data_IF_731843081129
#
_entry.id   IF_731843081129
#
_cell.length_a   1.000
_cell.length_b   1.000
_cell.length_c   1.000
_cell.angle_alpha   90.00
_cell.angle_beta   90.00
_cell.angle_gamma   90.00
#
_symmetry.space_group_name_H-M   'P 1'
#
loop_
_entity.id
_entity.type
_entity.pdbx_description
1 polymer ?
#
# COMPACT_ATOMS: atom_id res chain seq x y z
N UNK A 1 0.94 24.05 70.83
CA UNK A 1 1.94 23.74 70.48
C UNK A 1 1.12 22.91 69.15
N UNK A 2 0.78 22.83 67.91
CA UNK A 2 -0.42 22.26 67.01
C UNK A 2 0.54 22.13 66.09
N UNK A 3 1.02 20.73 66.08
CA UNK A 3 1.64 19.89 64.35
C UNK A 3 1.21 19.99 63.44
N UNK A 4 0.42 21.47 62.86
CA UNK A 4 -0.24 21.75 61.95
C UNK A 4 0.13 21.54 60.13
N UNK A 5 1.49 22.17 60.29
CA UNK A 5 2.03 22.15 59.46
C UNK A 5 3.27 21.64 58.73
N UNK A 6 3.35 20.57 59.70
CA UNK A 6 4.12 19.39 58.85
C UNK A 6 2.86 18.26 57.92
N UNK A 7 1.65 18.28 58.63
CA UNK A 7 1.11 18.14 57.73
C UNK A 7 -0.23 18.51 56.53
N UNK A 8 0.20 19.90 56.14
CA UNK A 8 0.07 20.64 55.61
C UNK A 8 0.99 20.61 54.32
N UNK A 9 2.71 20.75 55.03
CA UNK A 9 3.57 20.80 53.85
C UNK A 9 3.54 19.07 52.80
N UNK A 10 3.33 18.07 53.92
CA UNK A 10 2.87 16.57 52.95
C UNK A 10 1.69 16.34 52.14
N UNK A 11 0.87 17.08 52.50
CA UNK A 11 -0.83 17.12 51.62
C UNK A 11 -0.49 18.10 50.39
N UNK A 12 0.33 19.00 50.07
CA UNK A 12 0.82 20.07 49.42
C UNK A 12 1.89 19.06 48.37
N UNK A 13 2.76 18.41 48.67
CA UNK A 13 3.72 17.44 48.44
C UNK A 13 3.22 16.44 47.75
N UNK A 14 2.75 15.99 48.05
CA UNK A 14 1.70 14.52 47.86
C UNK A 14 1.22 15.33 46.82
N UNK A 15 0.33 16.37 46.66
CA UNK A 15 -0.39 16.16 45.65
C UNK A 15 -0.33 17.11 44.19
N UNK A 16 1.34 17.75 44.81
CA UNK A 16 2.36 18.10 43.33
C UNK A 16 2.83 16.80 42.70
N UNK A 17 3.18 15.93 43.25
CA UNK A 17 3.42 14.48 43.09
C UNK A 17 2.14 13.93 41.80
N UNK A 18 1.33 13.88 42.39
CA UNK A 18 -0.11 13.07 41.72
C UNK A 18 -0.07 14.05 40.85
N UNK A 19 -0.23 15.75 40.86
CA UNK A 19 -0.47 16.15 39.24
C UNK A 19 0.77 16.09 38.15
N UNK A 20 1.87 16.37 39.32
CA UNK A 20 3.08 15.60 38.06
C UNK A 20 3.06 14.46 37.35
N UNK A 21 2.43 13.18 38.31
CA UNK A 21 2.10 12.02 37.71
C UNK A 21 1.46 12.35 36.63
N UNK A 22 -0.05 12.92 37.15
CA UNK A 22 -1.37 12.99 35.65
C UNK A 22 -0.24 13.63 34.63
N UNK A 23 0.27 14.44 34.47
CA UNK A 23 0.76 15.55 33.43
C UNK A 23 1.38 14.73 32.56
N UNK A 24 2.81 13.67 33.48
CA UNK A 24 3.63 12.81 32.89
C UNK A 24 2.95 11.59 31.64
N UNK A 25 1.37 10.75 32.68
CA UNK A 25 0.94 10.31 31.86
C UNK A 25 -0.10 10.64 30.68
N UNK A 26 -0.34 11.69 30.82
CA UNK A 26 -1.10 12.37 29.79
C UNK A 26 -0.24 13.10 28.63
N UNK A 27 1.00 13.25 29.25
CA UNK A 27 2.44 13.51 27.82
C UNK A 27 2.59 12.02 27.33
N UNK A 28 2.84 11.16 28.02
CA UNK A 28 3.45 9.66 27.78
C UNK A 28 2.66 8.92 26.36
N UNK A 29 0.77 9.40 27.17
CA UNK A 29 -0.48 8.76 26.19
C UNK A 29 -0.28 9.68 24.86
N UNK A 30 -0.19 11.03 25.48
CA UNK A 30 -0.08 12.00 23.63
C UNK A 30 0.85 11.40 22.72
N UNK A 31 2.03 10.77 23.20
CA UNK A 31 3.02 10.34 22.66
C UNK A 31 3.02 9.11 22.18
N UNK A 32 2.08 8.33 22.59
CA UNK A 32 2.22 7.18 22.26
C UNK A 32 0.91 7.46 20.98
N UNK A 33 0.02 7.88 20.88
CA UNK A 33 -1.23 8.30 19.72
C UNK A 33 -0.42 9.20 19.15
N UNK A 34 0.58 9.81 18.98
CA UNK A 34 1.20 10.53 17.59
C UNK A 34 2.48 9.62 17.03
N UNK A 35 2.07 8.40 17.53
CA UNK A 35 3.13 7.77 16.89
C UNK A 35 2.38 6.47 16.16
N UNK A 36 1.46 6.64 15.61
CA UNK A 36 0.66 5.73 15.47
C UNK A 36 0.24 5.75 13.71
N UNK A 37 0.80 6.63 13.33
CA UNK A 37 0.55 7.17 11.66
C UNK A 37 1.99 6.58 11.12
N UNK A 38 1.85 5.93 10.30
CA UNK A 38 3.02 4.86 9.62
C UNK A 38 3.41 3.93 10.27
N UNK A 39 2.58 3.43 11.21
CA UNK A 39 3.30 2.01 12.14
C UNK A 39 2.84 0.44 10.51
N UNK A 40 4.31 -0.04 10.49
CA UNK A 40 3.17 -1.55 10.03
C UNK A 40 2.26 -2.11 10.48
N UNK A 41 1.07 -2.64 10.53
CA UNK A 41 0.49 -3.35 11.12
C UNK A 41 0.53 -5.31 10.85
N UNK A 42 0.17 -5.79 11.80
CA UNK A 42 0.86 -7.02 12.18
C UNK A 42 -0.23 -7.74 10.65
N UNK A 43 0.22 -8.63 9.73
CA UNK A 43 -0.25 -9.11 8.46
C UNK A 43 -0.09 -7.87 7.63
N UNK A 44 0.51 -7.06 7.35
CA UNK A 44 -0.10 -5.70 6.62
C UNK A 44 0.40 -6.61 4.93
N UNK A 45 -0.34 -6.81 4.21
CA UNK A 45 -0.11 -7.25 2.94
C UNK A 45 0.29 -5.71 1.48
N UNK A 46 0.09 -4.72 1.63
CA UNK A 46 -0.09 -3.92 0.98
C UNK A 46 0.54 -2.43 1.93
N UNK A 47 0.54 -1.75 1.21
CA UNK A 47 0.98 -0.25 1.18
C UNK A 47 0.49 0.40 2.36
N UNK A 48 1.55 1.41 3.37
CA UNK A 48 1.15 1.98 4.84
C UNK A 48 -0.21 2.92 4.45
N UNK A 49 -0.98 2.91 5.34
CA UNK A 49 -1.98 4.00 5.26
C UNK A 49 -1.69 5.57 4.77
N UNK A 50 -1.94 6.38 4.15
CA UNK A 50 -1.51 7.39 3.26
C UNK A 50 -1.42 8.43 4.49
N UNK A 51 -0.34 9.65 4.59
CA UNK A 51 -0.35 10.54 4.99
C UNK A 51 -0.43 11.94 4.53
N UNK A 52 -0.45 11.37 3.49
CA UNK A 52 -0.56 13.13 2.61
C UNK A 52 -1.60 12.65 0.89
N UNK A 53 -1.29 13.58 0.34
CA UNK A 53 -2.60 13.59 -0.89
C UNK A 53 -1.32 12.80 -1.67
N UNK A 54 -0.70 13.06 -2.09
CA UNK A 54 0.66 12.91 -2.83
C UNK A 54 0.45 10.87 -2.66
N UNK A 55 0.78 10.43 -1.41
CA UNK A 55 0.39 9.24 -0.83
C UNK A 55 -0.82 8.55 -1.31
N UNK A 56 -2.10 9.07 -0.93
CA UNK A 56 -3.10 8.79 -1.34
C UNK A 56 -3.31 8.37 -2.75
N UNK A 57 -2.86 9.19 -3.83
CA UNK A 57 -2.29 8.78 -5.08
C UNK A 57 -1.71 8.05 -5.90
N UNK A 58 -0.75 7.90 -5.27
CA UNK A 58 0.16 6.65 -5.45
C UNK A 58 -0.56 5.33 -4.59
N UNK A 59 -1.50 5.27 -3.61
CA UNK A 59 -2.14 3.81 -3.44
C UNK A 59 -3.01 3.67 -4.70
N UNK A 60 -3.85 4.88 -4.68
CA UNK A 60 -5.25 4.56 -5.76
C UNK A 60 -4.39 3.84 -7.20
N UNK A 61 -2.96 4.35 -7.44
CA UNK A 61 -2.17 4.36 -8.77
C UNK A 61 -1.48 2.43 -8.57
N UNK A 62 -1.42 2.26 -7.36
CA UNK A 62 -0.47 0.91 -6.57
C UNK A 62 -1.94 -0.02 -7.22
N UNK A 63 -3.06 -0.01 -6.66
CA UNK A 63 -4.38 -0.56 -6.89
C UNK A 63 -5.06 -0.89 -8.31
N UNK A 64 -5.09 -0.12 -8.98
CA UNK A 64 -5.14 0.18 -10.46
C UNK A 64 -3.81 -0.68 -11.26
N UNK A 65 -2.84 -0.55 -11.24
CA UNK A 65 -1.56 -1.46 -11.68
C UNK A 65 -1.60 -2.74 -11.13
N UNK A 66 -1.76 -3.03 -9.76
CA UNK A 66 -1.69 -4.20 -9.44
C UNK A 66 -2.88 -5.56 -9.86
N UNK A 67 -4.26 -4.74 -9.87
CA UNK A 67 -5.12 -4.92 -10.79
C UNK A 67 -5.41 -5.78 -12.13
N UNK A 68 -4.41 -4.48 -12.74
CA UNK A 68 -4.24 -4.79 -14.35
C UNK A 68 -3.22 -6.27 -14.31
N UNK A 69 -1.98 -6.06 -13.33
CA UNK A 69 -1.33 -7.53 -13.79
C UNK A 69 -1.65 -8.50 -12.89
N UNK A 70 -2.23 -8.99 -12.23
CA UNK A 70 -3.09 -9.84 -11.42
C UNK A 70 -4.25 -10.43 -12.56
N UNK A 71 -4.63 -9.70 -12.74
CA UNK A 71 -5.97 -9.77 -14.49
C UNK A 71 -5.24 -10.52 -15.38
N UNK A 72 -3.75 -10.06 -16.07
CA UNK A 72 -3.04 -10.71 -17.24
C UNK A 72 -2.15 -11.84 -16.50
N UNK A 73 -2.19 -12.20 -15.47
CA UNK A 73 -1.50 -13.62 -14.61
C UNK A 73 -2.50 -14.38 -14.77
N UNK A 74 -3.50 -14.25 -13.94
CA UNK A 74 -4.22 -15.11 -14.01
C UNK A 74 -5.12 -15.42 -15.67
N UNK A 75 -5.20 -14.39 -16.73
CA UNK A 75 -5.18 -14.74 -17.88
C UNK A 75 -4.24 -15.67 -18.20
N UNK A 76 -3.00 -15.12 -18.04
CA UNK A 76 -1.84 -16.41 -18.49
C UNK A 76 -1.93 -17.32 -17.94
N UNK A 77 -2.35 -17.76 -16.68
CA UNK A 77 -2.22 -19.30 -15.84
C UNK A 77 -3.56 -19.77 -16.61
N UNK A 78 -4.90 -19.32 -16.70
CA UNK A 78 -5.84 -19.81 -17.95
C UNK A 78 -5.33 -20.78 -19.10
N UNK A 79 -4.81 -19.72 -19.76
CA UNK A 79 -4.25 -20.38 -21.06
C UNK A 79 -3.09 -21.76 -20.89
N UNK A 80 -2.28 -21.44 -19.53
CA UNK A 80 -1.46 -22.73 -19.72
C UNK A 80 -1.99 -23.79 -19.26
N UNK A 81 -3.29 -23.99 -18.33
CA UNK A 81 -3.97 -24.67 -17.70
C UNK A 81 -4.50 -25.13 -19.13
N UNK A 82 -5.20 -24.47 -19.96
CA UNK A 82 -5.77 -24.78 -21.36
C UNK A 82 -4.98 -25.64 -22.01
N UNK A 83 -3.92 -25.08 -22.15
CA UNK A 83 -2.45 -25.72 -23.07
C UNK A 83 -2.42 -27.01 -22.47
N UNK A 84 -2.33 -26.77 -21.66
CA UNK A 84 -2.01 -28.38 -20.90
C UNK A 84 -2.93 -29.67 -20.67
N UNK A 85 -4.20 -28.90 -20.37
CA UNK A 85 -5.50 -30.29 -20.52
C UNK A 85 -5.96 -30.32 -22.18
N UNK A 86 -5.74 -29.22 -22.81
CA UNK A 86 -6.52 -29.98 -24.30
C UNK A 86 -5.43 -30.42 -25.40
N UNK A 87 -3.48 -30.04 -24.93
CA UNK A 87 -2.93 -30.26 -26.51
C UNK A 87 -1.62 -31.65 -25.80
N UNK A 88 -2.15 -31.86 -24.32
CA UNK A 88 -1.39 -33.30 -24.12
C UNK A 88 -1.14 -34.44 -25.28
N UNK A 89 -0.33 -35.26 -25.18
CA UNK A 89 -0.02 -36.18 -25.84
C UNK A 89 -1.19 -37.47 -26.28
N UNK A 90 -2.13 -37.78 -25.10
CA UNK A 90 -3.10 -38.42 -25.21
C UNK A 90 -4.37 -37.56 -26.42
N UNK A 91 -4.50 -36.16 -25.69
CA UNK A 91 -5.88 -35.40 -26.41
C UNK A 91 -5.02 -34.88 -27.44
N UNK A 92 -4.30 -34.67 -27.82
CA UNK A 92 -3.64 -34.39 -28.88
C UNK A 92 -2.16 -35.29 -29.66
N UNK A 93 -2.18 -36.54 -30.26
CA UNK A 93 -1.01 -37.14 -30.51
C UNK A 93 -0.43 -36.93 -31.52
N UNK A 94 -0.89 -35.96 -32.21
CA UNK A 94 -0.53 -35.18 -33.87
C UNK A 94 -0.02 -33.77 -33.38
N UNK A 95 1.11 -33.28 -33.08
CA UNK A 95 0.97 -31.71 -33.25
C UNK A 95 0.89 -30.92 -34.51
N UNK A 96 0.42 -29.64 -34.31
CA UNK A 96 0.29 -28.95 -35.40
C UNK A 96 1.94 -28.41 -35.96
N UNK A 97 2.08 -28.06 -37.27
CA UNK A 97 3.46 -27.75 -37.24
C UNK A 97 3.43 -26.31 -37.80
N UNK A 98 1.78 -25.50 -37.50
CA UNK A 98 2.18 -23.66 -38.09
C UNK A 98 3.27 -23.12 -36.62
N UNK A 99 3.76 -22.31 -37.29
CA UNK A 99 4.99 -21.77 -36.90
C UNK A 99 4.75 -19.75 -36.75
N UNK A 100 3.92 -19.54 -37.37
CA UNK A 100 3.46 -18.32 -37.72
C UNK A 100 2.37 -18.14 -37.57
N UNK A 101 1.40 -16.82 -36.88
CA UNK A 101 0.04 -16.63 -36.99
C UNK A 101 0.05 -15.18 -36.80
N UNK A 102 0.36 -14.05 -37.93
CA UNK A 102 0.23 -12.80 -38.26
C UNK A 102 -0.59 -12.24 -37.50
N UNK A 103 -2.04 -12.19 -37.76
CA UNK A 103 -2.93 -11.99 -36.55
C UNK A 103 -2.86 -11.71 -35.42
N UNK A 104 -2.03 -13.06 -34.66
CA UNK A 104 -2.45 -13.13 -33.26
C UNK A 104 -1.05 -12.75 -32.99
N UNK A 105 -0.19 -12.62 -33.76
CA UNK A 105 1.26 -12.08 -33.34
C UNK A 105 0.67 -10.26 -33.15
N UNK A 106 0.47 -9.70 -33.90
CA UNK A 106 -0.07 -8.24 -34.14
C UNK A 106 -1.28 -7.94 -33.36
N UNK A 107 -2.22 -8.69 -32.72
CA UNK A 107 -2.92 -8.51 -31.46
C UNK A 107 -2.23 -8.72 -30.52
N UNK A 108 -1.61 -9.27 -29.89
CA UNK A 108 -1.09 -9.97 -28.73
C UNK A 108 0.43 -8.69 -28.44
N UNK A 109 0.62 -7.77 -29.75
CA UNK A 109 1.65 -6.48 -29.22
C UNK A 109 0.88 -5.66 -29.33
N UNK A 110 -0.04 -5.26 -29.96
CA UNK A 110 -0.88 -4.03 -29.77
C UNK A 110 -1.78 -4.05 -28.24
N UNK A 111 -2.32 -4.80 -27.72
CA UNK A 111 -2.89 -5.33 -26.19
C UNK A 111 -2.25 -4.82 -25.46
N UNK A 112 -0.37 -5.42 -24.80
CA UNK A 112 0.13 -4.81 -24.24
C UNK A 112 0.49 -3.64 -24.28
N UNK A 113 0.82 -2.82 -25.61
CA UNK A 113 1.00 -1.69 -25.82
C UNK A 113 -0.24 -0.57 -25.03
N UNK A 114 -1.32 -1.16 -25.40
CA UNK A 114 -2.54 -0.57 -24.79
C UNK A 114 -2.82 -0.68 -23.74
N UNK A 115 -2.20 -1.21 -22.98
CA UNK A 115 -2.43 -1.48 -21.67
C UNK A 115 -1.37 -0.47 -20.81
N UNK A 116 0.05 -0.58 -21.33
CA UNK A 116 0.95 0.27 -21.34
C UNK A 116 -0.16 1.66 -20.93
N UNK A 117 -0.13 1.97 -22.08
CA UNK A 117 -0.86 3.49 -22.23
C UNK A 117 -1.99 4.17 -21.50
N UNK A 118 -2.90 2.98 -20.86
CA UNK A 118 -3.60 3.19 -19.31
C UNK A 118 -3.05 3.15 -18.24
N UNK A 119 -1.92 2.85 -18.11
CA UNK A 119 -1.09 2.74 -17.04
C UNK A 119 -0.25 4.05 -16.85
N UNK A 120 0.22 4.38 -18.00
CA UNK A 120 1.65 5.62 -18.60
C UNK A 120 0.47 6.90 -17.65
N UNK A 121 -0.88 6.89 -18.32
CA UNK A 121 -1.68 8.39 -18.37
C UNK A 121 -1.81 8.95 -16.91
N UNK A 122 -2.15 7.92 -15.91
CA UNK A 122 -2.24 8.33 -14.71
C UNK A 122 -0.69 8.47 -13.68
N UNK A 123 -0.04 7.66 -14.02
CA UNK A 123 1.16 7.17 -13.58
C UNK A 123 2.34 9.34 -14.50
N UNK A 124 1.94 9.64 -15.38
CA UNK A 124 2.48 10.95 -15.54
C UNK A 124 1.97 11.85 -14.53
N UNK A 125 0.38 11.74 -14.37
CA UNK A 125 -0.27 12.91 -13.46
C UNK A 125 0.85 13.10 -12.38
N UNK A 126 0.88 11.81 -12.01
CA UNK A 126 1.28 11.31 -10.41
C UNK A 126 2.97 12.09 -10.14
N UNK A 127 3.50 11.94 -11.19
CA UNK A 127 4.84 12.57 -11.46
C UNK A 127 5.17 13.99 -10.97
N UNK A 128 4.11 14.60 -12.20
CA UNK A 128 4.34 15.84 -12.21
C UNK A 128 3.55 16.43 -10.71
N UNK A 129 3.04 15.95 -10.47
CA UNK A 129 1.86 16.64 -9.01
C UNK A 129 3.31 15.95 -8.02
N UNK A 130 3.39 15.18 -7.94
CA UNK A 130 4.84 15.07 -6.90
C UNK A 130 6.18 15.79 -6.62
N UNK A 131 6.76 16.25 -8.05
CA UNK A 131 7.58 17.23 -8.56
C UNK A 131 7.23 18.55 -8.18
N UNK A 132 6.13 19.15 -8.49
CA UNK A 132 5.70 20.53 -8.19
C UNK A 132 5.24 20.77 -6.73
N UNK A 133 5.12 19.89 -6.23
CA UNK A 133 4.65 20.16 -4.41
C UNK A 133 5.96 20.10 -3.76
N UNK A 134 6.94 19.34 -4.56
CA UNK A 134 8.45 19.53 -3.69
C UNK A 134 9.28 20.37 -3.79
N UNK A 135 8.73 21.22 -4.73
CA UNK A 135 9.54 22.76 -5.06
C UNK A 135 8.78 23.52 -4.58
N UNK A 136 8.13 23.68 -3.73
CA UNK A 136 7.32 24.57 -2.90
C UNK A 136 7.61 24.67 -1.33
N UNK A 137 8.56 23.66 -1.24
CA UNK A 137 8.88 23.28 0.70
C UNK A 137 10.38 23.62 0.81
#
# INVERSE_FOLDING_TARGET
MRMTSWQAAAKYAARGLLNAGLVALTVTGLAGAALAIGQPEPMQMGLSKPATEIMQKTVEFYDLTNSIIIAIAVFVLALMIYVVVRFNDKANPVPSKNTHHVGLEVAWTIIPIAILLVIAIPSFKLLFSSTITQSQI
#
